data_IF_685579570481
#
_entry.id   IF_685579570481
#
_cell.length_a   1.000
_cell.length_b   1.000
_cell.length_c   1.000
_cell.angle_alpha   90.00
_cell.angle_beta   90.00
_cell.angle_gamma   90.00
#
_symmetry.space_group_name_H-M   'P 1'
#
loop_
_entity.id
_entity.type
_entity.pdbx_description
1 polymer ?
#
# COMPACT_ATOMS: atom_id res chain seq x y z
N UNK A 1 -3.97 -14.60 3.35
CA UNK A 1 -5.81 -14.73 3.25
C UNK A 1 -5.57 -13.52 1.96
N UNK A 2 -6.98 -13.04 1.41
CA UNK A 2 -7.42 -12.07 1.02
C UNK A 2 -7.81 -11.30 1.24
N UNK A 3 -8.59 -9.69 0.98
CA UNK A 3 -9.07 -9.11 1.61
C UNK A 3 -10.79 -9.14 0.59
N UNK A 4 -10.85 -9.35 -0.39
CA UNK A 4 -11.64 -9.38 -1.66
C UNK A 4 -11.62 -11.24 -1.44
N UNK A 5 -13.05 -11.18 -1.54
CA UNK A 5 -13.61 -12.99 -1.67
C UNK A 5 -14.60 -13.18 -2.88
N UNK A 6 -14.30 -14.48 -3.67
CA UNK A 6 -15.28 -14.40 -4.75
C UNK A 6 -16.53 -14.36 -3.79
N UNK A 7 -16.88 -14.97 -2.45
CA UNK A 7 -18.14 -15.34 -2.01
C UNK A 7 -18.81 -13.69 -1.66
N UNK A 8 -17.70 -13.06 -0.95
CA UNK A 8 -18.02 -11.62 -0.69
C UNK A 8 -18.80 -10.82 -1.80
N UNK A 9 -17.93 -10.65 -2.85
CA UNK A 9 -17.61 -10.26 -4.14
C UNK A 9 -18.86 -10.62 -4.64
N UNK A 10 -19.70 -12.07 -4.82
CA UNK A 10 -20.60 -12.75 -5.46
C UNK A 10 -21.80 -11.32 -4.55
N UNK A 11 -21.88 -11.41 -3.61
CA UNK A 11 -23.13 -11.30 -2.24
C UNK A 11 -23.13 -9.82 -2.40
N UNK A 12 -22.26 -9.03 -2.51
CA UNK A 12 -22.19 -7.72 -2.30
C UNK A 12 -22.59 -6.85 -3.93
N UNK A 13 -22.50 -7.67 -4.93
CA UNK A 13 -22.37 -7.30 -6.40
C UNK A 13 -23.49 -8.15 -6.91
N UNK A 14 -23.75 -7.54 -8.37
CA UNK A 14 -25.09 -7.81 -9.36
C UNK A 14 -24.53 -9.37 -9.68
N UNK A 15 -22.58 -9.26 -10.15
CA UNK A 15 -22.01 -10.13 -11.00
C UNK A 15 -21.94 -11.77 -10.69
N UNK A 16 -22.45 -12.56 -11.89
CA UNK A 16 -22.75 -13.80 -11.23
C UNK A 16 -21.57 -14.74 -12.15
N UNK A 17 -21.53 -15.88 -12.18
CA UNK A 17 -20.27 -16.74 -12.84
C UNK A 17 -20.32 -16.65 -14.32
N UNK A 18 -21.59 -16.30 -14.85
CA UNK A 18 -21.90 -16.10 -16.38
C UNK A 18 -21.65 -14.97 -17.06
N UNK A 19 -20.53 -13.81 -16.06
CA UNK A 19 -20.11 -12.37 -16.40
C UNK A 19 -18.65 -12.74 -16.37
N UNK A 20 -18.27 -13.11 -15.16
CA UNK A 20 -16.91 -13.66 -15.10
C UNK A 20 -16.49 -15.09 -14.48
N UNK A 21 -16.11 -15.72 -15.02
CA UNK A 21 -15.51 -17.12 -14.16
C UNK A 21 -14.71 -16.75 -13.37
N UNK A 22 -14.60 -17.84 -12.16
CA UNK A 22 -14.08 -17.60 -11.04
C UNK A 22 -12.43 -17.99 -10.73
N UNK A 23 -12.19 -18.39 -11.61
CA UNK A 23 -10.65 -18.75 -11.97
C UNK A 23 -9.91 -16.75 -12.29
N UNK A 24 -10.85 -16.27 -13.28
CA UNK A 24 -10.69 -14.99 -14.19
C UNK A 24 -11.00 -13.95 -12.59
N UNK A 25 -11.79 -14.03 -11.93
CA UNK A 25 -11.91 -13.14 -10.71
C UNK A 25 -11.16 -13.46 -9.46
N UNK A 26 -10.43 -14.61 -9.47
CA UNK A 26 -9.20 -15.00 -8.79
C UNK A 26 -8.06 -14.59 -8.83
N UNK A 27 -7.61 -14.22 -10.41
CA UNK A 27 -6.29 -13.19 -10.74
C UNK A 27 -6.65 -11.66 -11.14
N UNK A 28 -8.31 -11.34 -10.53
CA UNK A 28 -7.95 -9.87 -10.16
C UNK A 28 -8.09 -9.48 -8.93
N UNK A 29 -8.71 -10.65 -8.33
CA UNK A 29 -8.84 -10.14 -6.51
C UNK A 29 -7.87 -9.72 -5.92
N UNK A 30 -6.59 -10.63 -6.31
CA UNK A 30 -4.64 -9.96 -5.79
C UNK A 30 -4.64 -8.37 -5.94
N UNK A 31 -5.37 -8.09 -7.68
CA UNK A 31 -4.55 -6.65 -7.95
C UNK A 31 -6.18 -5.25 -7.25
N UNK A 32 -6.65 -5.88 -6.66
CA UNK A 32 -7.90 -5.74 -6.19
C UNK A 32 -7.25 -5.20 -4.72
N UNK A 33 -7.09 -6.36 -4.10
CA UNK A 33 -6.22 -5.91 -2.39
C UNK A 33 -4.96 -5.43 -2.70
N UNK A 34 -3.91 -5.28 -3.34
CA UNK A 34 -3.08 -4.41 -3.88
C UNK A 34 -3.26 -3.01 -3.59
N UNK A 35 -4.49 -2.75 -4.73
CA UNK A 35 -4.59 -1.74 -4.35
C UNK A 35 -4.80 -0.81 -3.48
N UNK A 36 -5.85 -1.22 -2.39
CA UNK A 36 -7.05 -0.75 -1.57
C UNK A 36 -5.33 -0.87 -0.39
N UNK A 37 -4.36 -1.54 -0.15
CA UNK A 37 -3.25 -1.89 0.58
C UNK A 37 -2.50 -0.25 0.05
N UNK A 38 -2.46 0.06 -1.02
CA UNK A 38 -2.12 1.00 -1.62
C UNK A 38 -2.52 2.77 -1.26
N UNK A 39 -3.49 2.75 -0.90
CA UNK A 39 -4.48 3.62 -1.06
C UNK A 39 -4.58 3.69 0.59
N UNK A 40 -4.66 3.21 1.25
CA UNK A 40 -4.64 3.39 2.83
C UNK A 40 -3.03 3.04 3.61
N UNK A 41 -2.06 2.68 3.06
CA UNK A 41 -0.49 2.46 3.53
C UNK A 41 0.42 3.27 2.70
N UNK A 42 1.63 3.42 3.68
CA UNK A 42 2.18 4.24 2.73
C UNK A 42 3.38 3.23 3.18
N UNK A 43 4.43 2.64 1.98
CA UNK A 43 5.77 2.07 2.16
C UNK A 43 6.72 2.79 2.15
N UNK A 44 7.30 2.54 3.26
CA UNK A 44 8.97 2.85 3.89
C UNK A 44 9.51 2.09 3.11
N UNK A 45 10.34 2.79 2.60
CA UNK A 45 12.00 1.88 1.59
C UNK A 45 13.09 2.35 2.75
N UNK A 46 14.08 1.25 2.88
CA UNK A 46 15.21 1.14 3.65
C UNK A 46 15.32 2.19 5.06
N UNK A 47 14.25 2.37 6.12
CA UNK A 47 14.21 2.87 6.89
C UNK A 47 15.04 2.30 8.01
N UNK A 48 16.13 3.36 8.44
CA UNK A 48 17.16 2.69 9.56
C UNK A 48 16.39 3.08 11.27
N UNK A 49 16.06 1.87 11.25
CA UNK A 49 15.63 1.34 13.06
C UNK A 49 16.16 2.17 14.12
N UNK A 50 15.28 2.12 14.90
CA UNK A 50 15.95 2.79 16.09
C UNK A 50 16.20 1.59 17.28
N UNK A 51 17.44 1.41 17.99
CA UNK A 51 17.87 0.67 18.77
C UNK A 51 19.36 0.60 18.57
N UNK A 52 19.34 -0.01 20.08
CA UNK A 52 21.33 -0.55 19.95
C UNK A 52 21.89 -1.25 19.70
N UNK A 53 22.76 -1.58 19.12
CA UNK A 53 23.62 -2.78 18.27
C UNK A 53 24.75 -2.91 19.36
N UNK A 54 24.61 -3.99 20.41
CA UNK A 54 25.58 -4.37 20.76
C UNK A 54 25.71 -6.24 20.96
N UNK A 55 24.96 -6.70 19.53
CA UNK A 55 25.00 -8.05 19.97
C UNK A 55 23.62 -8.85 20.62
N UNK A 56 23.17 -8.17 21.47
CA UNK A 56 22.42 -8.67 22.38
C UNK A 56 20.63 -8.55 22.57
N UNK A 57 20.87 -6.90 21.77
CA UNK A 57 19.37 -6.39 21.46
C UNK A 57 18.68 -7.15 20.28
N UNK A 58 17.39 -7.46 19.83
CA UNK A 58 17.08 -7.77 18.97
C UNK A 58 15.63 -7.01 18.28
N UNK A 59 15.23 -5.92 19.69
CA UNK A 59 13.90 -5.66 19.31
C UNK A 59 14.63 -4.13 19.08
N UNK A 60 14.06 -3.47 17.32
CA UNK A 60 14.34 -2.38 16.52
C UNK A 60 12.89 -1.67 16.78
N UNK A 61 13.04 -0.44 16.50
CA UNK A 61 12.37 0.70 16.68
C UNK A 61 11.36 1.10 15.44
N UNK A 62 10.60 1.08 14.70
CA UNK A 62 10.09 1.98 13.52
C UNK A 62 9.67 3.40 14.36
N UNK A 63 9.50 4.38 13.00
CA UNK A 63 9.37 5.81 13.36
C UNK A 63 8.23 5.99 12.70
N UNK A 64 7.73 5.36 11.86
CA UNK A 64 6.07 5.28 11.64
C UNK A 64 5.81 3.89 11.75
N UNK A 65 4.76 4.36 12.67
CA UNK A 65 3.74 3.66 12.77
C UNK A 65 1.83 4.07 12.79
N UNK A 66 1.21 3.04 13.46
CA UNK A 66 1.24 1.27 13.53
C UNK A 66 1.56 0.75 12.08
N UNK A 67 2.69 -0.05 11.96
CA UNK A 67 2.80 -1.00 11.29
C UNK A 67 1.88 -1.59 10.85
N UNK A 68 1.65 -2.10 9.14
CA UNK A 68 0.28 -2.26 8.24
C UNK A 68 0.66 -3.48 7.96
N UNK A 69 -0.64 -3.92 7.52
CA UNK A 69 -0.43 -5.22 6.40
C UNK A 69 -0.28 -4.76 5.31
N UNK A 70 0.80 -5.84 4.56
CA UNK A 70 1.37 -5.86 3.22
C UNK A 70 1.17 -6.80 2.38
N UNK A 71 0.68 -7.62 2.83
CA UNK A 71 0.11 -8.75 1.68
C UNK A 71 -1.13 -9.38 1.90
N UNK A 72 -1.91 -8.40 2.55
CA UNK A 72 -3.61 -8.27 2.58
C UNK A 72 -4.17 -9.68 3.12
N UNK A 73 -3.19 -10.30 3.89
CA UNK A 73 -3.94 -11.71 5.06
C UNK A 73 -5.00 -11.02 5.74
N UNK A 74 -4.73 -9.74 6.30
CA UNK A 74 -5.87 -9.67 7.53
C UNK A 74 -4.89 -9.59 8.57
N UNK A 75 -3.74 -9.59 9.34
CA UNK A 75 -2.87 -9.86 10.21
C UNK A 75 -1.57 -9.29 9.89
N UNK A 76 -1.63 -8.70 10.73
CA UNK A 76 0.19 -8.34 10.55
C UNK A 76 0.62 -8.98 11.32
N UNK A 77 1.80 -9.50 10.89
CA UNK A 77 3.11 -10.10 10.91
C UNK A 77 4.53 -10.20 10.16
N UNK A 78 4.95 -11.14 10.87
CA UNK A 78 6.84 -11.04 10.10
C UNK A 78 6.74 -10.83 8.71
N UNK A 79 6.08 -11.31 8.22
CA UNK A 79 5.73 -11.43 6.55
C UNK A 79 5.43 -10.14 5.70
N UNK A 80 5.04 -9.00 6.76
CA UNK A 80 4.90 -7.40 6.40
C UNK A 80 5.73 -6.79 6.17
N UNK A 81 7.39 -7.21 6.34
CA UNK A 81 8.77 -6.30 7.28
C UNK A 81 9.59 -7.15 6.43
N UNK A 82 10.60 -6.65 5.41
CA UNK A 82 11.79 -7.26 5.55
C UNK A 82 12.69 -6.23 6.11
N UNK A 83 13.29 -7.03 7.10
CA UNK A 83 14.68 -6.12 7.46
C UNK A 83 16.09 -6.87 7.26
N UNK A 84 17.29 -5.64 7.27
CA UNK A 84 18.67 -5.72 6.55
C UNK A 84 19.25 -5.51 7.79
N UNK A 85 20.76 -6.14 7.74
CA UNK A 85 22.16 -5.58 8.27
C UNK A 85 22.49 -4.87 7.58
N UNK A 86 22.68 -3.82 7.30
CA UNK A 86 23.50 -2.47 6.84
C UNK A 86 25.08 -2.79 6.82
N UNK A 87 26.33 -2.76 6.12
CA UNK A 87 27.12 -2.93 6.32
C UNK A 87 28.16 -1.57 5.15
N UNK A 88 29.18 -0.93 5.46
CA UNK A 88 29.83 0.14 4.50
C UNK A 88 30.24 -0.50 3.95
N UNK A 89 30.70 0.00 2.05
CA UNK A 89 31.76 -0.31 1.63
C UNK A 89 32.99 -0.36 1.62
N UNK A 90 34.19 -0.47 1.76
CA UNK A 90 34.90 -0.16 2.37
C UNK A 90 35.95 0.42 1.19
N UNK A 91 35.29 0.20 -0.28
CA UNK A 91 36.08 0.87 -1.30
C UNK A 91 35.87 2.54 -1.23
N UNK A 92 33.93 2.03 -1.19
CA UNK A 92 32.98 3.57 -2.02
C UNK A 92 32.49 4.56 -0.61
N UNK A 93 32.80 3.79 0.62
CA UNK A 93 32.08 4.03 1.58
C UNK A 93 29.94 4.30 1.42
N UNK A 94 29.18 3.78 0.16
CA UNK A 94 28.12 3.76 0.35
C UNK A 94 27.62 2.37 0.91
N UNK A 95 26.08 2.36 1.69
CA UNK A 95 25.87 1.26 2.24
C UNK A 95 25.32 0.61 1.65
N UNK A 96 25.97 -0.78 1.95
CA UNK A 96 25.83 -2.35 1.20
C UNK A 96 24.56 -2.87 2.16
N UNK A 97 23.49 -3.56 1.80
CA UNK A 97 22.47 -4.16 2.46
C UNK A 97 23.12 -5.75 2.06
N UNK A 98 23.11 -6.10 3.65
CA UNK A 98 23.25 -8.01 3.77
C UNK A 98 21.92 -8.69 2.79
N UNK A 99 22.06 -9.47 3.37
CA UNK A 99 20.82 -10.53 2.94
C UNK A 99 19.78 -9.84 3.92
N UNK A 100 18.84 -10.55 3.89
CA UNK A 100 17.61 -10.08 4.92
C UNK A 100 17.48 -11.12 5.38
N UNK A 101 17.08 -10.28 7.00
CA UNK A 101 17.20 -11.30 8.35
C UNK A 101 16.05 -11.98 8.24
N UNK A 102 15.68 -12.79 9.50
CA UNK A 102 14.40 -13.65 9.78
C UNK A 102 14.00 -12.77 10.93
N UNK A 103 12.95 -11.89 10.54
CA UNK A 103 12.06 -11.19 11.68
C UNK A 103 11.17 -12.47 12.41
N UNK A 104 10.94 -12.84 13.73
CA UNK A 104 10.76 -13.47 14.36
C UNK A 104 8.78 -12.94 14.90
N UNK A 105 9.16 -11.91 15.37
CA UNK A 105 7.41 -11.10 15.68
C UNK A 105 7.78 -9.68 15.75
N UNK A 106 5.86 -9.10 15.24
CA UNK A 106 5.94 -7.74 15.36
C UNK A 106 5.07 -7.42 16.30
N UNK A 107 5.74 -6.02 17.21
CA UNK A 107 4.24 -5.53 17.61
C UNK A 107 3.93 -4.10 16.68
N UNK A 108 3.05 -4.46 15.83
CA UNK A 108 2.48 -3.64 15.18
C UNK A 108 2.20 -2.08 15.40
N UNK A 109 1.43 -1.60 16.50
CA UNK A 109 1.13 -1.10 16.97
C UNK A 109 2.41 0.10 17.55
N UNK A 110 3.09 -0.47 18.39
CA UNK A 110 4.35 0.45 19.02
C UNK A 110 5.49 0.32 17.75
N UNK A 111 5.20 -0.34 16.93
CA UNK A 111 6.46 -0.48 15.58
C UNK A 111 7.93 -1.11 16.22
N UNK A 112 7.61 -2.12 16.87
CA UNK A 112 8.86 -2.64 17.62
C UNK A 112 8.67 -4.25 16.43
N UNK A 113 10.25 -4.35 16.08
CA UNK A 113 10.44 -5.29 15.41
C UNK A 113 11.10 -6.24 15.63
N UNK A 114 11.27 -7.60 16.28
CA UNK A 114 12.35 -8.60 16.97
C UNK A 114 12.66 -9.38 15.63
N UNK A 115 14.03 -8.88 15.52
CA UNK A 115 14.82 -10.34 14.60
C UNK A 115 15.04 -11.69 15.81
N UNK A 116 15.32 -12.51 14.77
CA UNK A 116 16.05 -13.71 15.00
C UNK A 116 17.29 -13.46 16.29
N UNK A 117 18.06 -12.91 15.75
CA UNK A 117 19.89 -13.09 15.74
C UNK A 117 20.46 -11.24 16.16
N UNK A 118 20.15 -10.90 17.29
CA UNK A 118 20.86 -9.75 17.37
C UNK A 118 22.28 -9.13 16.94
N UNK A 119 22.12 -8.14 16.22
CA UNK A 119 22.84 -7.41 15.34
C UNK A 119 24.63 -6.96 16.55
N UNK A 120 25.71 -7.52 15.67
CA UNK A 120 26.89 -6.91 16.05
C UNK A 120 27.08 -5.40 15.18
N UNK A 121 28.27 -4.76 15.98
CA UNK A 121 28.76 -3.17 15.32
C UNK A 121 29.45 -3.35 14.23
N UNK A 122 29.96 -5.37 13.90
CA UNK A 122 30.48 -5.49 12.57
C UNK A 122 29.63 -5.80 11.67
N UNK A 123 28.41 -6.64 12.12
CA UNK A 123 27.43 -7.04 11.01
C UNK A 123 26.56 -5.93 10.49
N UNK A 124 26.28 -5.17 11.40
CA UNK A 124 25.26 -4.20 10.91
C UNK A 124 25.61 -2.34 11.41
N UNK A 125 27.09 -1.94 10.66
CA UNK A 125 28.04 -1.00 10.70
C UNK A 125 27.16 0.24 10.78
N UNK A 126 26.66 0.12 9.51
CA UNK A 126 25.37 1.21 8.96
C UNK A 126 24.46 1.38 9.64
N UNK A 127 23.56 0.16 10.17
CA UNK A 127 22.27 0.14 10.93
C UNK A 127 21.56 -1.04 10.68
N UNK A 128 20.71 -0.78 11.34
CA UNK A 128 19.42 -1.49 10.87
C UNK A 128 18.32 -0.95 9.93
N UNK A 129 18.18 -2.11 9.26
CA UNK A 129 17.52 -1.05 7.90
C UNK A 129 16.17 -2.06 7.60
N UNK A 130 14.92 -1.26 7.34
CA UNK A 130 13.43 -2.01 7.16
C UNK A 130 13.09 -1.81 5.73
N UNK A 131 12.39 -2.71 5.20
CA UNK A 131 11.38 -2.27 4.06
C UNK A 131 10.13 -2.61 4.29
N UNK A 132 9.16 -1.85 5.03
CA UNK A 132 7.42 -2.07 5.64
C UNK A 132 6.37 -1.21 5.14
N UNK A 133 5.09 -1.28 5.21
CA UNK A 133 3.86 -0.85 5.07
C UNK A 133 3.89 -0.06 6.71
N UNK A 134 2.94 1.41 6.56
CA UNK A 134 2.49 1.79 7.93
C UNK A 134 0.99 2.30 7.50
N UNK A 135 0.08 2.27 8.79
CA UNK A 135 -1.39 2.78 8.64
C UNK A 135 -1.45 4.50 8.43
N UNK A 136 -1.97 5.26 7.25
CA UNK A 136 -1.94 6.89 7.42
C UNK A 136 -3.27 7.18 7.95
N UNK A 137 -3.73 6.26 8.30
CA UNK A 137 -4.97 6.30 8.76
C UNK A 137 -5.62 5.93 10.67
N UNK A 138 -4.20 5.82 10.91
CA UNK A 138 -4.41 5.05 12.54
C UNK A 138 -5.11 3.69 12.27
N UNK A 139 -5.43 2.66 13.31
CA UNK A 139 -5.59 1.44 13.45
C UNK A 139 -7.03 1.43 12.06
N UNK A 140 -6.49 0.39 11.28
CA UNK A 140 -7.15 -0.15 9.97
C UNK A 140 -8.10 -1.16 10.83
N UNK A 141 -9.54 -0.85 10.21
CA UNK A 141 -10.78 -2.24 10.37
C UNK A 141 -10.58 -3.05 9.38
N UNK A 142 -10.36 -4.47 9.10
CA UNK A 142 -10.38 -5.52 8.32
C UNK A 142 -11.40 -5.21 7.52
N UNK A 143 -12.16 -5.67 7.91
CA UNK A 143 -13.64 -5.14 7.89
C UNK A 143 -14.05 -4.83 6.71
N UNK A 144 -13.75 -3.25 6.86
CA UNK A 144 -13.72 -2.09 6.45
C UNK A 144 -12.94 -2.34 4.96
N UNK A 145 -11.65 -2.64 5.12
CA UNK A 145 -11.01 -3.25 3.86
C UNK A 145 -11.21 -4.10 2.83
N UNK A 146 -12.10 -5.17 3.49
CA UNK A 146 -11.96 -6.33 2.78
C UNK A 146 -13.60 -6.06 1.93
N UNK A 147 -14.38 -4.94 2.54
CA UNK A 147 -15.18 -4.15 2.07
C UNK A 147 -15.01 -3.30 0.73
N UNK A 148 -14.03 -2.68 1.16
CA UNK A 148 -13.61 -1.63 -0.03
C UNK A 148 -13.16 -1.99 -0.98
N UNK A 149 -11.97 -3.54 -0.75
CA UNK A 149 -11.59 -4.16 -1.85
C UNK A 149 -12.71 -4.92 -2.78
N UNK A 150 -13.22 -5.27 -2.17
CA UNK A 150 -14.59 -6.13 -3.05
C UNK A 150 -15.55 -4.99 -3.57
N UNK A 151 -15.51 -3.45 -3.23
CA UNK A 151 -16.10 -2.85 -4.40
C UNK A 151 -14.92 -2.41 -5.38
N UNK A 152 -14.00 -2.00 -5.33
CA UNK A 152 -12.66 -2.07 -6.14
C UNK A 152 -12.72 -2.99 -7.03
N UNK A 153 -12.56 -4.97 -6.41
CA UNK A 153 -12.76 -5.79 -7.59
C UNK A 153 -14.12 -5.93 -8.60
N UNK A 154 -15.32 -5.35 -8.16
CA UNK A 154 -16.23 -4.75 -8.77
C UNK A 154 -16.41 -3.97 -10.10
N UNK A 155 -15.24 -2.87 -9.49
CA UNK A 155 -15.11 -1.44 -10.70
C UNK A 155 -14.43 -2.28 -11.43
N UNK A 156 -12.98 -3.31 -10.86
CA UNK A 156 -12.31 -4.03 -11.77
C UNK A 156 -12.90 -5.11 -13.32
N UNK A 157 -13.84 -5.91 -12.32
CA UNK A 157 -14.80 -6.73 -13.46
C UNK A 157 -15.27 -5.92 -14.41
N UNK A 158 -15.86 -5.14 -14.04
CA UNK A 158 -16.84 -3.94 -14.77
C UNK A 158 -16.35 -3.62 -15.91
N UNK A 159 -14.84 -3.09 -15.80
CA UNK A 159 -13.98 -2.47 -16.95
C UNK A 159 -13.48 -3.81 -17.73
N UNK A 160 -13.09 -4.79 -16.90
CA UNK A 160 -12.57 -6.05 -17.91
C UNK A 160 -13.70 -6.37 -18.85
N UNK A 161 -15.32 -6.22 -18.05
CA UNK A 161 -16.17 -7.20 -19.25
C UNK A 161 -16.84 -6.29 -20.32
N UNK A 162 -16.50 -4.55 -19.98
CA UNK A 162 -16.76 -3.53 -21.12
C UNK A 162 -15.25 -3.51 -22.07
N UNK A 163 -14.71 -4.61 -21.91
CA UNK A 163 -13.14 -4.80 -22.76
C UNK A 163 -12.46 -2.91 -22.49
N UNK A 164 -12.56 -2.67 -21.52
CA UNK A 164 -11.79 -1.12 -21.00
C UNK A 164 -10.47 -2.15 -20.57
N UNK A 165 -9.47 -1.80 -21.14
CA UNK A 165 -7.88 -1.88 -20.77
C UNK A 165 -7.85 -0.65 -19.46
N UNK A 166 -7.47 -1.47 -18.00
CA UNK A 166 -7.41 -0.64 -17.28
C UNK A 166 -6.19 0.27 -16.97
N UNK A 167 -6.39 1.25 -17.32
CA UNK A 167 -4.92 2.25 -17.93
C UNK A 167 -4.24 2.83 -16.60
N UNK A 168 -3.57 1.73 -16.10
CA UNK A 168 -2.17 1.47 -15.00
C UNK A 168 -1.19 2.53 -15.34
N UNK A 169 -1.47 3.70 -15.76
CA UNK A 169 -0.26 4.68 -16.58
C UNK A 169 -0.65 6.52 -16.19
N UNK A 170 -2.49 6.15 -15.52
CA UNK A 170 -2.79 7.50 -14.94
C UNK A 170 -2.54 7.84 -13.66
N UNK A 171 -1.48 8.61 -13.74
CA UNK A 171 -0.85 9.40 -12.04
C UNK A 171 -1.72 11.13 -12.62
N UNK A 172 -2.74 11.15 -13.34
CA UNK A 172 -3.38 12.26 -14.02
C UNK A 172 -4.40 12.32 -13.16
N UNK A 173 -4.86 13.09 -12.73
CA UNK A 173 -6.41 13.86 -11.44
C UNK A 173 -7.31 13.71 -12.57
N UNK A 174 -7.44 13.81 -13.78
CA UNK A 174 -8.61 14.19 -14.59
C UNK A 174 -9.64 13.05 -15.06
N UNK A 175 -8.79 12.01 -15.10
CA UNK A 175 -9.55 10.38 -15.37
C UNK A 175 -10.79 9.70 -14.96
N UNK A 176 -11.03 10.05 -13.61
CA UNK A 176 -11.94 9.33 -13.41
C UNK A 176 -13.22 9.69 -13.70
N UNK A 177 -13.22 10.64 -14.19
CA UNK A 177 -14.69 10.98 -14.49
C UNK A 177 -16.10 11.34 -15.61
N UNK A 178 -14.85 10.32 -16.89
CA UNK A 178 -15.56 10.34 -17.71
C UNK A 178 -15.89 8.51 -18.15
N UNK A 179 -16.11 7.91 -17.04
CA UNK A 179 -16.71 6.44 -16.54
C UNK A 179 -18.26 6.12 -16.33
N UNK A 180 -18.74 7.54 -15.71
CA UNK A 180 -19.96 7.29 -15.39
C UNK A 180 -21.08 6.87 -16.45
N UNK A 181 -21.32 6.13 -16.21
CA UNK A 181 -22.81 5.47 -16.93
C UNK A 181 -22.89 4.20 -17.78
N UNK A 182 -23.17 3.07 -17.59
CA UNK A 182 -23.74 2.17 -18.34
C UNK A 182 -24.40 0.81 -18.27
N UNK A 183 -24.01 0.66 -17.16
CA UNK A 183 -24.29 -0.94 -16.95
C UNK A 183 -24.04 -1.50 -15.16
N UNK A 184 -23.73 -0.27 -14.19
CA UNK A 184 -23.66 -0.74 -13.03
C UNK A 184 -22.83 0.02 -11.56
N UNK A 185 -23.39 0.78 -10.68
CA UNK A 185 -22.60 0.65 -9.79
C UNK A 185 -21.70 1.88 -10.01
N UNK A 186 -21.24 3.00 -8.81
CA UNK A 186 -20.18 3.77 -9.17
C UNK A 186 -19.43 3.20 -8.05
N UNK A 187 -18.85 2.11 -8.22
CA UNK A 187 -18.10 0.94 -7.78
C UNK A 187 -16.82 1.81 -6.84
N UNK A 188 -16.36 2.50 -8.10
CA UNK A 188 -14.69 3.01 -7.06
C UNK A 188 -15.21 3.91 -6.07
N UNK A 189 -16.45 4.38 -6.87
CA UNK A 189 -17.12 6.06 -5.42
C UNK A 189 -17.31 5.13 -3.71
N UNK A 190 -17.89 3.91 -3.95
CA UNK A 190 -18.10 3.02 -3.41
C UNK A 190 -17.31 2.70 -2.28
N UNK A 191 -15.96 2.59 -2.63
CA UNK A 191 -15.04 2.37 -2.49
C UNK A 191 -14.10 3.31 -1.80
N UNK A 192 -14.30 4.37 -2.25
CA UNK A 192 -13.63 6.11 -1.49
C UNK A 192 -14.57 6.00 -0.53
N UNK A 193 -15.63 5.95 -0.50
CA UNK A 193 -16.38 5.89 0.63
C UNK A 193 -16.37 5.21 1.52
N UNK A 194 -16.33 4.36 1.60
CA UNK A 194 -16.31 3.01 2.42
C UNK A 194 -14.71 3.03 3.00
N UNK A 195 -13.64 4.08 2.56
CA UNK A 195 -12.45 4.14 2.78
C UNK A 195 -12.41 5.73 4.12
N UNK A 196 -13.80 6.16 3.69
CA UNK A 196 -13.81 7.48 3.72
C UNK A 196 -12.80 8.94 3.42
N UNK A 197 -12.18 8.63 2.08
CA UNK A 197 -11.07 9.00 1.61
C UNK A 197 -12.24 10.22 0.52
N UNK A 198 -13.39 10.97 0.87
CA UNK A 198 -13.97 11.36 0.27
C UNK A 198 -13.22 12.77 -0.40
N UNK A 199 -12.66 13.20 0.47
CA UNK A 199 -11.86 14.68 0.34
C UNK A 199 -10.84 14.74 -1.00
N UNK A 200 -10.28 13.43 -1.19
CA UNK A 200 -9.62 13.30 -2.46
C UNK A 200 -10.21 13.09 -3.72
N UNK A 201 -11.72 12.76 -3.37
CA UNK A 201 -13.32 12.77 -4.43
C UNK A 201 -13.20 14.32 -4.96
N UNK A 202 -13.39 15.14 -3.99
CA UNK A 202 -13.20 16.47 -3.85
C UNK A 202 -12.54 18.05 -4.20
N UNK A 203 -11.31 17.84 -4.42
CA UNK A 203 -10.45 18.01 -4.60
C UNK A 203 -10.31 18.23 -6.35
N UNK A 204 -10.24 17.39 -6.72
CA UNK A 204 -10.24 16.79 -8.32
C UNK A 204 -11.64 17.53 -8.63
N UNK A 205 -12.83 17.63 -8.05
CA UNK A 205 -14.05 18.28 -8.22
C UNK A 205 -13.98 19.61 -8.63
N UNK A 206 -13.48 20.47 -7.45
CA UNK A 206 -12.85 22.02 -8.02
C UNK A 206 -11.88 22.53 -9.07
N UNK A 207 -11.24 21.56 -9.61
CA UNK A 207 -10.45 21.63 -10.71
C UNK A 207 -11.11 22.08 -12.07
N UNK A 208 -12.10 22.19 -12.00
CA UNK A 208 -13.42 22.56 -13.46
C UNK A 208 -13.68 24.08 -12.72
N UNK A 209 -13.57 24.71 -11.94
CA UNK A 209 -14.36 25.97 -12.23
C UNK A 209 -13.07 27.05 -11.59
N UNK A 210 -12.14 27.77 -12.13
CA UNK A 210 -11.29 28.88 -11.45
C UNK A 210 -10.18 28.56 -10.70
N UNK A 211 -8.98 28.07 -11.43
CA UNK A 211 -7.96 28.37 -10.75
C UNK A 211 -6.98 29.33 -10.60
N UNK A 212 -7.21 30.21 -9.87
CA UNK A 212 -6.10 31.69 -9.86
C UNK A 212 -4.78 31.09 -10.40
N UNK A 213 -4.52 31.78 -11.55
CA UNK A 213 -3.10 31.46 -12.30
C UNK A 213 -2.11 31.72 -11.28
N UNK A 214 -1.39 30.93 -11.31
CA UNK A 214 0.21 30.51 -10.40
C UNK A 214 1.22 32.03 -11.12
N UNK A 215 1.72 32.58 -10.81
CA UNK A 215 2.57 33.37 -11.26
C UNK A 215 3.37 32.55 -11.81
N UNK A 216 4.02 33.11 -12.97
CA UNK A 216 4.85 32.22 -14.03
C UNK A 216 6.32 32.71 -12.74
N UNK A 217 6.76 31.11 -13.73
CA UNK A 217 8.63 31.14 -12.77
C UNK A 217 9.65 31.91 -13.77
N UNK A 218 9.86 32.97 -12.78
CA UNK A 218 11.09 33.72 -13.50
C UNK A 218 11.99 33.38 -13.31
N UNK A 219 12.40 32.97 -14.83
CA UNK A 219 13.75 31.98 -15.31
C UNK A 219 14.52 31.72 -14.80
N UNK A 220 15.37 30.66 -13.81
CA UNK A 220 16.97 30.38 -13.23
C UNK A 220 17.71 30.67 -14.73
N UNK A 221 18.58 31.61 -14.34
CA UNK A 221 19.80 32.05 -14.94
C UNK A 221 20.84 30.82 -14.80
N UNK A 222 21.39 30.00 -15.83
CA UNK A 222 22.75 29.24 -15.97
C UNK A 222 23.75 30.43 -15.12
N UNK A 223 24.12 29.88 -14.23
CA UNK A 223 25.60 29.85 -14.36
C UNK A 223 26.23 28.36 -13.45
#
# INVERSE_FOLDING_TARGET
>A
MAYATTVLFRRLTHFTTSDIGDTDLGNIIAEADRAVVRLTTTEVWLEKLDGTIDGTNVDFRTKYKPIADADSSGVVDKDDVTAYYATFDDTTGWIELGTAVTVTSIQAETGIITMETAPTTTTAEAGVLAIYRYDTHGKTDYDILALAATYYLAYLVANKIKGKTPDYTQTSPEAPYLRRDLTGGDWLGLCYETLGLQDKIFLTRAEGEGVPKLPEPKGIKDI
#
